data_IF_527805823204
#
_entry.id   IF_527805823204
#
_cell.length_a   1.000
_cell.length_b   1.000
_cell.length_c   1.000
_cell.angle_alpha   90.00
_cell.angle_beta   90.00
_cell.angle_gamma   90.00
#
_symmetry.space_group_name_H-M   'P 1'
#
loop_
_entity.id
_entity.type
_entity.pdbx_description
1 polymer ?
#
# COMPACT_ATOMS: atom_id res chain seq x y z
N UNK A 1 -36.77 34.62 25.14
CA UNK A 1 -36.54 33.73 23.90
C UNK A 1 -35.18 33.29 23.87
N UNK A 2 -35.12 31.78 23.45
CA UNK A 2 -34.03 30.78 23.54
C UNK A 2 -34.28 30.71 21.94
N UNK A 3 -33.38 31.21 21.59
CA UNK A 3 -32.34 30.55 19.94
C UNK A 3 -32.83 29.47 19.48
N UNK A 4 -32.94 29.18 18.71
CA UNK A 4 -33.29 27.77 18.08
C UNK A 4 -31.79 27.26 18.57
N UNK A 5 -32.01 26.07 19.24
CA UNK A 5 -30.81 25.34 18.90
C UNK A 5 -31.06 24.36 17.87
N UNK A 6 -29.77 24.53 16.60
CA UNK A 6 -29.95 23.27 16.20
C UNK A 6 -30.27 21.91 16.43
N UNK A 7 -30.67 20.85 15.61
CA UNK A 7 -30.27 19.47 15.48
C UNK A 7 -29.13 19.11 16.27
N UNK A 8 -28.65 17.74 16.33
CA UNK A 8 -27.35 17.26 16.47
C UNK A 8 -26.92 17.36 14.96
N UNK A 9 -25.54 17.33 14.88
CA UNK A 9 -24.74 17.38 13.36
C UNK A 9 -25.26 16.07 12.79
N UNK A 10 -25.19 16.10 11.41
CA UNK A 10 -25.47 14.88 11.07
C UNK A 10 -23.70 14.24 10.47
N UNK A 11 -23.26 13.02 11.16
CA UNK A 11 -22.50 12.64 11.00
C UNK A 11 -22.31 11.32 9.96
N UNK A 12 -23.43 11.25 9.35
CA UNK A 12 -23.39 9.62 8.22
C UNK A 12 -23.14 10.21 6.43
N UNK A 13 -22.02 9.51 5.95
CA UNK A 13 -21.74 9.66 5.00
C UNK A 13 -23.01 9.38 3.65
N UNK A 14 -22.85 9.83 2.57
CA UNK A 14 -24.14 9.79 1.82
C UNK A 14 -24.28 8.32 1.09
N UNK A 15 -25.12 7.69 1.11
CA UNK A 15 -25.29 6.34 0.54
C UNK A 15 -26.16 6.10 -0.57
N UNK A 16 -25.71 5.00 -1.74
CA UNK A 16 -27.02 4.60 -2.62
C UNK A 16 -27.81 4.08 -2.43
N UNK A 17 -29.05 4.59 -2.47
CA UNK A 17 -30.34 3.99 -2.57
C UNK A 17 -30.99 3.64 -3.80
N UNK A 18 -30.34 3.97 -5.05
CA UNK A 18 -30.86 3.44 -6.20
C UNK A 18 -29.27 3.36 -6.98
N UNK A 19 -29.21 2.71 -8.37
CA UNK A 19 -28.64 2.55 -8.98
C UNK A 19 -29.30 1.68 -10.50
N UNK A 20 -28.75 2.55 -11.50
CA UNK A 20 -28.90 1.89 -13.04
C UNK A 20 -27.82 1.92 -14.35
N UNK A 21 -27.99 1.18 -14.70
CA UNK A 21 -26.40 0.96 -15.96
C UNK A 21 -27.09 1.00 -17.34
N UNK A 22 -27.42 1.57 -18.23
CA UNK A 22 -28.05 2.31 -19.54
C UNK A 22 -26.85 1.94 -20.32
N UNK A 23 -26.75 0.89 -21.26
CA UNK A 23 -25.94 0.94 -22.74
C UNK A 23 -26.97 1.38 -24.10
N UNK A 24 -26.96 2.39 -24.39
CA UNK A 24 -26.81 3.42 -25.87
C UNK A 24 -26.29 4.05 -26.67
N UNK A 25 -26.05 3.42 -28.18
CA UNK A 25 -25.10 3.97 -29.01
C UNK A 25 -24.22 4.68 -28.98
N UNK A 26 -23.36 3.11 -28.58
CA UNK A 26 -21.82 3.04 -27.92
C UNK A 26 -21.49 4.26 -26.60
N UNK A 27 -22.56 4.43 -25.65
CA UNK A 27 -22.51 5.37 -24.92
C UNK A 27 -23.06 4.78 -23.41
N UNK A 28 -22.10 4.08 -22.39
CA UNK A 28 -22.48 3.37 -21.09
C UNK A 28 -23.01 4.77 -20.05
N UNK A 29 -24.38 4.73 -19.87
CA UNK A 29 -24.55 5.61 -18.45
C UNK A 29 -24.73 4.46 -17.28
N UNK A 30 -23.84 5.46 -16.04
CA UNK A 30 -24.09 4.88 -15.06
C UNK A 30 -24.70 6.12 -14.19
N UNK A 31 -25.61 6.04 -13.61
CA UNK A 31 -26.55 6.52 -12.68
C UNK A 31 -26.98 6.23 -11.37
N UNK A 32 -26.30 7.02 -10.37
CA UNK A 32 -26.57 6.54 -8.86
C UNK A 32 -27.32 7.41 -7.68
N UNK A 33 -27.91 7.01 -7.22
CA UNK A 33 -29.63 7.72 -6.88
C UNK A 33 -28.61 7.94 -4.98
N UNK A 34 -28.91 9.25 -4.52
CA UNK A 34 -28.42 8.71 -2.97
C UNK A 34 -29.52 9.05 -2.44
N UNK A 35 -29.27 8.85 -0.92
CA UNK A 35 -30.13 9.44 0.18
C UNK A 35 -30.63 11.22 0.63
N UNK A 36 -29.50 11.71 0.14
CA UNK A 36 -29.13 12.94 0.58
C UNK A 36 -28.76 13.60 -0.43
N UNK A 37 -28.49 14.71 -0.56
CA UNK A 37 -27.87 16.17 -1.70
C UNK A 37 -26.30 16.16 -1.64
N UNK A 38 -25.74 15.87 -2.84
CA UNK A 38 -24.36 15.48 -2.94
C UNK A 38 -23.45 16.73 -3.63
N UNK A 39 -22.26 16.63 -3.85
CA UNK A 39 -21.09 17.53 -4.49
C UNK A 39 -20.20 16.42 -4.37
N UNK A 40 -19.58 17.13 -5.45
CA UNK A 40 -17.83 16.21 -5.53
C UNK A 40 -17.27 16.91 -4.77
N UNK A 41 -16.03 15.62 -4.54
CA UNK A 41 -15.03 16.01 -3.53
C UNK A 41 -14.12 15.55 -4.32
N UNK A 42 -12.60 14.57 -3.67
CA UNK A 42 -11.50 13.71 -4.38
C UNK A 42 -11.85 13.51 -5.54
N UNK A 43 -12.26 13.77 -6.57
CA UNK A 43 -12.62 13.20 -7.57
C UNK A 43 -11.14 12.52 -8.66
N UNK A 44 -10.35 13.98 -8.39
CA UNK A 44 -9.49 12.99 -9.63
C UNK A 44 -8.42 12.44 -9.25
N UNK A 45 -8.21 12.35 -7.59
CA UNK A 45 -7.40 11.55 -6.80
C UNK A 45 -8.38 10.08 -7.20
N UNK A 46 -9.31 9.73 -6.47
CA UNK A 46 -9.58 8.45 -6.06
C UNK A 46 -10.69 7.57 -7.02
N UNK A 47 -11.16 8.74 -8.36
CA UNK A 47 -12.01 7.79 -9.16
C UNK A 47 -11.30 7.15 -9.53
N UNK A 48 -11.46 6.08 -10.47
CA UNK A 48 -11.17 4.83 -11.66
C UNK A 48 -11.94 3.70 -11.49
N UNK A 49 -11.66 3.66 -13.01
CA UNK A 49 -12.52 2.05 -13.76
C UNK A 49 -11.85 1.05 -13.73
N UNK A 50 -11.92 -0.01 -12.78
CA UNK A 50 -11.12 -1.12 -13.75
C UNK A 50 -11.96 -2.60 -13.96
N UNK A 51 -11.67 -3.00 -15.24
CA UNK A 51 -10.74 -2.55 -16.01
C UNK A 51 -10.29 -0.95 -16.44
N UNK A 52 -9.33 -0.44 -16.75
CA UNK A 52 -9.07 0.91 -17.12
C UNK A 52 -9.54 1.07 -18.61
N UNK A 53 -10.42 2.32 -19.04
CA UNK A 53 -10.98 2.93 -20.16
C UNK A 53 -9.75 3.13 -20.91
N UNK A 54 -9.89 2.67 -22.70
CA UNK A 54 -8.53 3.42 -23.31
C UNK A 54 -8.63 4.68 -23.41
N UNK A 55 -9.47 4.78 -23.97
CA UNK A 55 -9.53 6.74 -23.98
C UNK A 55 -9.91 7.46 -23.00
N UNK A 56 -10.43 7.08 -21.78
CA UNK A 56 -10.50 8.09 -20.83
C UNK A 56 -11.61 8.89 -20.87
N UNK A 57 -12.82 8.95 -22.22
CA UNK A 57 -13.72 9.83 -21.88
C UNK A 57 -14.80 9.41 -21.17
N UNK A 58 -14.84 10.19 -20.11
CA UNK A 58 -16.03 10.08 -18.82
C UNK A 58 -16.19 11.65 -18.95
N UNK A 59 -17.54 11.86 -18.54
CA UNK A 59 -18.46 12.85 -18.51
C UNK A 59 -19.03 12.60 -16.56
N UNK A 60 -19.30 13.56 -16.24
CA UNK A 60 -20.28 13.20 -14.79
C UNK A 60 -20.30 14.73 -15.12
N UNK A 61 -21.54 14.36 -13.91
CA UNK A 61 -22.79 15.22 -13.61
C UNK A 61 -24.04 14.90 -12.18
N UNK A 62 -23.58 16.07 -11.11
CA UNK A 62 -24.44 15.66 -10.26
C UNK A 62 -25.73 16.97 -10.62
N UNK A 63 -27.20 15.92 -10.35
CA UNK A 63 -28.18 16.89 -10.50
C UNK A 63 -29.01 16.09 -9.18
N UNK A 64 -28.59 17.57 -7.98
CA UNK A 64 -29.50 17.13 -6.77
C UNK A 64 -28.98 16.04 -5.57
N UNK A 65 -29.45 14.99 -5.89
CA UNK A 65 -29.36 13.53 -5.12
C UNK A 65 -28.51 12.51 -6.33
N UNK A 66 -28.60 13.11 -7.40
CA UNK A 66 -28.14 11.74 -8.60
C UNK A 66 -26.83 12.24 -8.93
N UNK A 67 -25.95 11.30 -9.18
CA UNK A 67 -24.57 11.64 -10.40
C UNK A 67 -24.58 10.53 -11.20
N UNK A 68 -24.80 11.45 -11.87
CA UNK A 68 -24.60 10.41 -13.64
C UNK A 68 -22.94 10.50 -14.32
N UNK A 69 -22.43 9.52 -14.80
CA UNK A 69 -20.95 9.30 -15.11
C UNK A 69 -21.58 8.65 -16.52
N UNK A 70 -21.60 9.26 -17.74
CA UNK A 70 -21.33 9.27 -19.28
C UNK A 70 -19.78 8.30 -19.63
N UNK A 71 -20.20 7.07 -19.98
CA UNK A 71 -18.83 6.80 -20.34
C UNK A 71 -18.54 6.88 -22.11
N UNK A 72 -18.03 7.27 -22.96
CA UNK A 72 -18.00 7.17 -24.41
C UNK A 72 -16.60 6.32 -24.38
N UNK A 73 -16.45 4.94 -24.28
CA UNK A 73 -15.34 3.89 -24.46
C UNK A 73 -16.01 3.00 -25.12
N UNK A 74 -15.06 1.70 -25.50
CA UNK A 74 -15.06 0.98 -25.61
C UNK A 74 -15.17 -0.40 -25.00
N UNK A 75 -16.34 -0.70 -24.06
CA UNK A 75 -16.37 -1.61 -23.04
C UNK A 75 -16.90 -3.08 -23.64
N UNK A 76 -16.26 -3.34 -23.10
CA UNK A 76 -15.90 -5.10 -23.11
C UNK A 76 -16.99 -5.45 -22.69
N UNK A 77 -18.13 -6.17 -23.46
CA UNK A 77 -19.06 -7.06 -22.85
C UNK A 77 -19.41 -7.98 -22.44
N UNK A 78 -18.53 -8.76 -22.17
CA UNK A 78 -18.46 -10.51 -21.09
C UNK A 78 -17.33 -9.80 -20.21
N UNK A 79 -16.78 -8.67 -19.75
CA UNK A 79 -16.05 -8.10 -18.30
C UNK A 79 -16.94 -7.56 -17.06
N UNK A 80 -16.74 -7.87 -16.30
CA UNK A 80 -17.23 -7.24 -14.91
C UNK A 80 -16.26 -6.23 -14.95
N UNK A 81 -16.83 -4.68 -14.59
CA UNK A 81 -16.32 -3.71 -14.52
C UNK A 81 -16.48 -3.10 -12.77
N UNK A 82 -15.25 -2.72 -11.91
CA UNK A 82 -15.32 -2.18 -11.22
C UNK A 82 -15.03 -0.36 -10.83
N UNK A 83 -16.06 0.03 -10.00
CA UNK A 83 -16.03 1.70 -10.62
C UNK A 83 -15.74 2.04 -8.71
N UNK A 84 -14.50 2.56 -8.57
CA UNK A 84 -14.39 3.44 -7.24
C UNK A 84 -15.12 4.81 -7.20
N UNK A 85 -15.83 5.41 -6.41
CA UNK A 85 -16.65 6.07 -5.89
C UNK A 85 -16.17 6.78 -4.42
N UNK A 86 -15.08 6.09 -3.57
CA UNK A 86 -14.99 6.09 -2.29
C UNK A 86 -14.21 7.20 -2.19
N UNK A 87 -14.42 8.41 -1.51
CA UNK A 87 -14.37 9.73 -1.57
C UNK A 87 -14.46 10.51 -2.48
N UNK A 88 -14.66 10.49 -3.91
CA UNK A 88 -15.18 10.80 -4.48
C UNK A 88 -16.46 11.92 -4.41
N UNK A 89 -16.88 11.29 -3.32
CA UNK A 89 -18.64 12.43 -3.59
C UNK A 89 -18.52 12.54 -1.80
N UNK A 90 -19.81 13.67 -1.08
CA UNK A 90 -19.94 13.96 0.10
C UNK A 90 -20.93 14.81 0.32
N UNK A 91 -22.06 14.67 0.76
CA UNK A 91 -22.75 15.50 1.13
C UNK A 91 -22.61 16.86 1.07
N UNK A 92 -23.81 17.50 0.66
CA UNK A 92 -23.95 19.22 0.67
C UNK A 92 -23.67 19.88 1.49
N UNK A 93 -24.73 19.34 2.89
CA UNK A 93 -24.41 20.28 4.10
C UNK A 93 -23.16 20.20 4.99
N UNK A 94 -22.77 18.59 5.50
CA UNK A 94 -21.56 18.57 6.69
C UNK A 94 -20.62 18.35 6.05
N UNK A 95 -20.17 18.01 4.75
CA UNK A 95 -19.42 17.54 3.70
C UNK A 95 -18.59 16.10 4.48
N UNK A 96 -19.68 15.56 5.05
CA UNK A 96 -19.62 13.90 5.25
C UNK A 96 -18.55 13.31 3.91
N UNK A 97 -17.12 12.74 3.87
CA UNK A 97 -16.92 12.05 2.32
C UNK A 97 -17.51 10.60 2.67
N UNK A 98 -17.64 10.36 1.17
CA UNK A 98 -18.54 8.99 0.82
C UNK A 98 -17.72 7.48 1.63
N UNK A 99 -17.46 6.61 2.36
CA UNK A 99 -16.67 5.96 2.73
C UNK A 99 -17.27 4.50 2.33
N UNK A 100 -15.94 3.53 1.12
CA UNK A 100 -16.04 2.50 0.74
C UNK A 100 -17.60 2.45 -0.15
N UNK A 101 -17.58 3.29 -0.97
CA UNK A 101 -18.47 3.40 -2.26
C UNK A 101 -17.85 2.80 -3.50
N UNK A 102 -18.46 1.68 -3.85
CA UNK A 102 -17.71 1.05 -4.92
C UNK A 102 -19.21 0.14 -5.78
N UNK A 103 -18.68 0.37 -7.03
CA UNK A 103 -19.65 -0.55 -7.87
C UNK A 103 -19.56 -1.30 -9.03
N UNK A 104 -20.11 -2.66 -9.18
CA UNK A 104 -19.21 -3.71 -10.26
C UNK A 104 -20.70 -3.62 -10.88
N UNK A 105 -20.15 -3.32 -12.21
CA UNK A 105 -21.38 -3.27 -13.45
C UNK A 105 -20.68 -4.55 -14.32
N UNK A 106 -21.42 -4.79 -15.64
CA UNK A 106 -21.49 -5.39 -16.73
C UNK A 106 -22.26 -5.69 -17.68
N UNK A 107 -21.96 -5.27 -18.94
CA UNK A 107 -23.14 -5.74 -20.10
C UNK A 107 -23.97 -6.66 -20.23
N UNK A 108 -22.99 -8.22 -20.21
CA UNK A 108 -23.72 -9.16 -20.16
C UNK A 108 -22.71 -9.80 -18.94
N UNK A 109 -23.66 -11.49 -19.33
CA UNK A 109 -22.93 -11.94 -18.19
C UNK A 109 -21.52 -12.31 -17.93
N UNK A 110 -20.84 -12.26 -17.00
CA UNK A 110 -18.89 -12.46 -17.41
C UNK A 110 -18.73 -13.58 -15.80
N UNK A 111 -17.82 -14.46 -16.03
CA UNK A 111 -17.48 -15.28 -15.45
C UNK A 111 -16.29 -14.63 -14.37
N UNK A 112 -15.99 -13.29 -14.27
CA UNK A 112 -14.95 -12.75 -13.95
C UNK A 112 -15.69 -12.90 -12.52
N UNK A 113 -15.07 -13.90 -11.69
CA UNK A 113 -15.36 -13.73 -9.89
C UNK A 113 -14.32 -13.97 -8.88
N UNK A 114 -13.27 -14.64 -9.01
CA UNK A 114 -12.07 -14.56 -8.28
C UNK A 114 -11.98 -12.78 -8.31
N UNK A 115 -11.20 -13.04 -6.65
CA UNK A 115 -10.76 -11.37 -6.18
C UNK A 115 -9.41 -12.01 -5.90
N UNK A 116 -8.43 -11.01 -5.86
CA UNK A 116 -7.20 -10.52 -5.21
C UNK A 116 -6.92 -9.82 -3.89
N UNK A 117 -6.36 -9.82 -3.38
CA UNK A 117 -6.19 -8.75 -2.18
C UNK A 117 -5.13 -8.39 -1.33
N UNK A 118 -4.98 -7.54 -1.19
CA UNK A 118 -2.94 -7.51 -0.30
C UNK A 118 -2.83 -6.19 0.36
N UNK A 119 -1.66 -5.78 0.73
CA UNK A 119 -0.98 -4.79 1.21
C UNK A 119 -0.65 -4.00 0.43
N UNK A 120 -0.02 -2.65 0.38
CA UNK A 120 1.67 -2.30 -0.13
C UNK A 120 1.88 -1.57 1.23
N UNK A 121 3.40 -1.82 1.36
CA UNK A 121 4.19 -1.34 2.35
C UNK A 121 5.54 -0.91 2.07
N UNK A 122 5.68 0.24 2.80
CA UNK A 122 7.55 0.74 2.60
C UNK A 122 8.47 -0.49 2.95
N UNK A 123 9.44 -0.43 1.76
CA UNK A 123 10.49 -1.59 1.98
C UNK A 123 11.62 -1.43 2.76
N UNK A 124 11.67 0.18 3.73
CA UNK A 124 12.70 0.66 4.21
C UNK A 124 12.19 0.59 5.74
N UNK A 125 10.97 1.31 5.96
CA UNK A 125 9.74 1.13 7.30
C UNK A 125 9.06 0.80 7.46
N UNK A 126 8.58 -0.55 6.79
CA UNK A 126 7.63 -1.22 6.88
C UNK A 126 6.10 -0.93 7.22
N UNK A 127 6.26 0.34 7.19
CA UNK A 127 4.82 1.07 7.12
C UNK A 127 3.84 1.11 5.89
N UNK A 128 2.30 0.91 5.89
CA UNK A 128 1.82 0.81 5.01
C UNK A 128 1.69 2.22 4.17
N UNK A 129 0.82 2.03 3.38
CA UNK A 129 1.42 3.65 2.07
C UNK A 129 -0.23 3.22 1.65
N UNK A 130 -0.72 4.55 1.50
CA UNK A 130 -1.85 5.29 0.96
C UNK A 130 -1.98 5.85 -0.13
N UNK A 131 -2.60 5.69 -1.18
CA UNK A 131 -3.03 6.27 -2.31
C UNK A 131 -2.08 5.77 -3.46
N UNK A 132 -1.62 4.07 -3.13
CA UNK A 132 -0.35 3.46 -4.43
C UNK A 132 -1.16 3.01 -4.81
N UNK A 133 -1.01 3.06 -6.68
CA UNK A 133 -1.19 2.49 -7.49
C UNK A 133 -0.95 0.67 -7.87
N UNK A 134 -1.97 0.50 -7.67
CA UNK A 134 -1.50 -1.40 -7.92
C UNK A 134 -2.32 -1.89 -9.07
N UNK A 135 -1.11 -2.63 -10.33
CA UNK A 135 -1.37 -2.71 -11.34
C UNK A 135 -1.17 -4.24 -11.66
N UNK A 136 -2.26 -4.12 -12.31
CA UNK A 136 -1.90 -6.01 -12.88
C UNK A 136 -2.37 -6.40 -14.46
N UNK A 137 -1.23 -6.68 -14.65
CA UNK A 137 -0.75 -7.20 -16.38
C UNK A 137 -0.84 -8.65 -16.29
N UNK A 138 -1.04 -9.19 -17.36
CA UNK A 138 -1.66 -10.75 -17.96
C UNK A 138 -0.22 -11.31 -17.82
N UNK A 139 -0.11 -12.70 -18.13
CA UNK A 139 1.52 -13.09 -18.08
C UNK A 139 1.90 -12.99 -19.47
N UNK A 140 1.88 -12.65 -20.62
CA UNK A 140 2.11 -12.85 -21.90
C UNK A 140 2.49 -11.49 -22.08
N UNK A 141 2.62 -10.41 -21.61
CA UNK A 141 3.18 -8.92 -21.83
C UNK A 141 4.66 -8.92 -21.47
N UNK A 142 5.58 -8.59 -22.28
CA UNK A 142 6.61 -8.81 -22.54
C UNK A 142 7.36 -7.50 -21.15
N UNK A 143 8.19 -7.95 -20.36
CA UNK A 143 8.58 -7.21 -19.21
C UNK A 143 9.13 -5.81 -19.74
N UNK A 144 9.73 -5.57 -20.94
CA UNK A 144 10.24 -4.73 -21.11
C UNK A 144 9.14 -3.25 -21.63
N UNK A 145 8.15 -3.43 -22.06
CA UNK A 145 6.67 -3.08 -22.58
C UNK A 145 5.73 -3.07 -21.35
N UNK A 146 6.31 -3.18 -20.03
CA UNK A 146 5.05 -3.42 -19.01
C UNK A 146 4.61 -1.69 -18.81
N UNK A 147 5.77 -0.77 -18.61
CA UNK A 147 5.45 0.39 -18.11
C UNK A 147 5.14 0.81 -19.05
N UNK A 148 4.95 1.09 -20.57
CA UNK A 148 4.68 1.70 -21.48
C UNK A 148 3.49 0.88 -21.94
N UNK A 149 2.71 0.07 -21.00
CA UNK A 149 1.27 -0.10 -21.61
C UNK A 149 0.18 -0.26 -20.73
N UNK A 150 -0.66 -0.53 -20.89
CA UNK A 150 -1.95 0.17 -20.03
C UNK A 150 -2.10 -0.78 -19.32
N UNK A 151 -2.63 -1.34 -17.94
CA UNK A 151 -2.87 -2.16 -17.39
C UNK A 151 -3.92 -3.12 -17.77
N UNK A 152 -4.48 -4.56 -17.59
CA UNK A 152 -5.29 -5.37 -17.54
C UNK A 152 -6.49 -4.53 -15.91
N UNK A 153 -5.88 -4.61 -15.02
CA UNK A 153 -6.81 -4.55 -14.06
C UNK A 153 -5.86 -2.89 -13.05
N UNK A 154 -6.96 -2.70 -12.32
CA UNK A 154 -6.05 -1.06 -11.65
C UNK A 154 -6.53 -1.08 -10.47
N UNK A 155 -6.03 -1.08 -9.01
CA UNK A 155 -6.58 -0.34 -7.76
C UNK A 155 -5.68 0.04 -7.12
N UNK A 156 -6.08 1.19 -6.05
CA UNK A 156 -5.49 2.03 -5.12
C UNK A 156 -5.88 1.61 -3.93
N UNK A 157 -4.47 1.59 -3.05
CA UNK A 157 -3.91 1.62 -1.54
C UNK A 157 -5.51 2.78 -0.97
N UNK A 158 -6.11 1.84 -0.08
CA UNK A 158 -6.46 2.61 1.10
C UNK A 158 -5.44 3.10 2.12
N UNK A 159 -6.58 3.71 3.14
CA UNK A 159 -5.34 4.39 4.21
C UNK A 159 -4.61 3.29 5.40
N UNK A 160 -5.26 2.50 5.39
CA UNK A 160 -4.40 0.63 5.86
C UNK A 160 -3.34 0.47 4.94
N UNK A 161 -3.48 0.56 4.09
CA UNK A 161 -2.74 0.08 2.68
C UNK A 161 -3.29 -1.10 1.97
N UNK A 162 -4.27 -1.46 2.20
CA UNK A 162 -4.76 -2.45 1.24
C UNK A 162 -5.27 -2.00 0.07
N UNK A 163 -5.23 -2.62 -0.86
CA UNK A 163 -6.10 -3.05 -2.23
C UNK A 163 -6.65 -4.52 -2.40
N UNK A 164 -7.67 -4.28 -3.34
CA UNK A 164 -8.60 -5.13 -3.94
C UNK A 164 -9.19 -5.10 -5.39
N UNK A 165 -8.88 -6.31 -5.66
CA UNK A 165 -9.22 -6.55 -7.68
C UNK A 165 -10.52 -7.25 -7.04
N UNK A 166 -11.95 -6.73 -7.35
CA UNK A 166 -12.79 -8.14 -6.92
C UNK A 166 -13.16 -8.95 -8.20
N UNK A 167 -12.89 -8.93 -9.22
CA UNK A 167 -13.68 -9.52 -10.78
C UNK A 167 -12.25 -9.80 -11.54
N UNK A 168 -11.94 -10.97 -11.26
CA UNK A 168 -10.42 -11.12 -11.76
C UNK A 168 -10.92 -12.45 -12.95
N UNK A 169 -10.61 -12.51 -13.42
CA UNK A 169 -10.63 -13.90 -14.09
C UNK A 169 -9.37 -15.08 -13.96
N UNK A 170 -9.68 -16.07 -14.00
CA UNK A 170 -8.74 -17.49 -13.34
C UNK A 170 -7.44 -17.28 -14.43
N UNK A 171 -6.71 -16.50 -14.16
CA UNK A 171 -5.30 -16.24 -14.75
C UNK A 171 -3.82 -16.34 -14.34
N UNK A 172 -2.94 -16.48 -14.96
CA UNK A 172 -1.84 -15.98 -14.34
C UNK A 172 -1.42 -14.47 -14.57
N UNK A 173 -1.10 -13.61 -13.41
CA UNK A 173 -0.77 -12.33 -13.63
C UNK A 173 0.68 -11.87 -13.20
N UNK A 174 1.25 -11.11 -13.12
CA UNK A 174 2.04 -10.08 -13.11
C UNK A 174 1.59 -8.60 -11.74
N UNK A 175 1.77 -8.32 -10.60
CA UNK A 175 1.76 -7.37 -9.95
C UNK A 175 2.64 -6.56 -9.95
N UNK A 176 2.32 -5.27 -10.10
CA UNK A 176 3.27 -3.71 -9.60
C UNK A 176 2.46 -3.31 -8.74
N UNK A 177 2.99 -2.32 -7.94
CA UNK A 177 3.12 -1.32 -7.19
C UNK A 177 3.49 0.28 -7.70
N UNK A 178 2.97 1.22 -8.16
CA UNK A 178 3.78 2.71 -8.45
C UNK A 178 3.43 3.74 -7.27
N UNK A 179 4.54 4.50 -6.76
CA UNK A 179 3.84 5.71 -6.41
C UNK A 179 3.09 6.79 -7.04
N UNK A 180 3.36 7.14 -8.39
CA UNK A 180 2.78 7.98 -9.56
C UNK A 180 1.54 8.16 -9.26
N UNK A 181 1.57 9.29 -10.17
CA UNK A 181 0.28 10.14 -10.56
C UNK A 181 -0.57 9.28 -11.25
N UNK A 182 0.27 8.49 -12.10
CA UNK A 182 -1.14 7.99 -13.64
C UNK A 182 0.04 6.59 -13.66
N UNK A 183 -0.72 6.09 -14.63
CA UNK A 183 -0.95 4.25 -14.50
C UNK A 183 0.53 3.64 -15.21
N UNK A 184 1.40 4.66 -15.72
CA UNK A 184 2.62 4.47 -15.96
C UNK A 184 4.11 4.73 -14.94
N UNK A 185 5.06 4.07 -15.21
CA UNK A 185 6.48 4.22 -14.23
C UNK A 185 6.85 5.05 -15.50
N UNK A 186 7.50 5.92 -14.05
CA UNK A 186 8.72 7.14 -14.25
C UNK A 186 10.12 6.65 -13.29
N UNK A 187 10.79 7.05 -13.91
CA UNK A 187 12.05 6.30 -13.27
C UNK A 187 12.79 7.11 -11.75
N UNK A 188 12.12 8.32 -11.70
CA UNK A 188 11.54 8.80 -10.39
C UNK A 188 10.92 8.30 -9.35
N UNK A 189 9.91 7.58 -9.81
CA UNK A 189 9.12 6.84 -8.78
C UNK A 189 9.12 5.76 -7.88
N UNK A 190 8.74 5.44 -6.68
CA UNK A 190 9.02 4.06 -6.27
C UNK A 190 8.19 3.00 -6.67
N UNK A 191 8.91 1.80 -6.58
CA UNK A 191 7.86 0.59 -7.22
C UNK A 191 7.97 -0.71 -6.51
N UNK A 192 7.11 -1.33 -6.80
CA UNK A 192 7.08 -2.71 -6.01
C UNK A 192 6.52 -3.77 -7.00
N UNK A 193 7.16 -4.93 -7.30
CA UNK A 193 6.60 -6.15 -7.95
C UNK A 193 7.00 -7.64 -7.06
N UNK A 194 6.17 -8.36 -7.72
CA UNK A 194 6.60 -10.07 -7.16
C UNK A 194 7.36 -10.24 -8.22
N UNK A 195 8.41 -11.42 -8.12
CA UNK A 195 8.90 -12.21 -9.04
C UNK A 195 7.93 -13.05 -9.84
N UNK A 196 7.47 -13.76 -8.95
CA UNK A 196 6.32 -14.27 -9.11
C UNK A 196 5.04 -14.17 -9.95
N UNK A 197 4.35 -15.21 -11.03
CA UNK A 197 3.33 -14.72 -11.19
C UNK A 197 2.18 -15.08 -10.50
N UNK A 198 1.44 -14.92 -10.20
CA UNK A 198 -0.10 -14.86 -9.36
C UNK A 198 -1.07 -15.25 -10.18
N UNK A 199 -1.73 -16.32 -9.54
CA UNK A 199 -3.52 -16.68 -9.93
C UNK A 199 -4.16 -16.34 -9.09
N UNK A 200 -5.46 -15.68 -9.26
CA UNK A 200 -6.01 -15.34 -7.80
C UNK A 200 -6.94 -16.53 -7.56
N UNK A 201 -7.09 -16.30 -5.94
CA UNK A 201 -7.40 -17.10 -5.08
C UNK A 201 -8.62 -16.49 -4.22
N UNK A 202 -9.75 -17.04 -3.66
CA UNK A 202 -10.42 -16.20 -2.83
C UNK A 202 -9.55 -16.02 -1.36
N UNK A 203 -8.83 -16.42 -0.97
CA UNK A 203 -8.28 -16.28 0.32
C UNK A 203 -7.00 -15.86 0.23
N UNK A 204 -5.95 -15.37 -1.20
CA UNK A 204 -4.98 -15.14 -0.92
C UNK A 204 -4.52 -13.55 -0.50
N UNK A 205 -3.62 -13.10 0.42
CA UNK A 205 -3.08 -12.31 0.98
C UNK A 205 -2.18 -11.74 0.73
N UNK A 206 -1.82 -10.75 -0.36
CA UNK A 206 -0.70 -10.38 -0.90
C UNK A 206 0.04 -9.26 -0.23
N UNK A 207 1.48 -9.19 -0.18
CA UNK A 207 1.93 -7.75 0.46
C UNK A 207 3.25 -7.67 -0.85
N UNK A 208 2.91 -6.42 -1.18
CA UNK A 208 3.91 -6.03 -2.17
C UNK A 208 4.61 -5.03 -0.85
N UNK A 209 6.18 -4.74 -1.02
CA UNK A 209 7.20 -3.95 -0.63
C UNK A 209 7.54 -3.02 -1.73
N UNK A 210 7.25 -1.79 -1.34
CA UNK A 210 7.37 -0.51 -2.51
C UNK A 210 8.85 -0.22 -1.81
N UNK A 211 10.10 -0.09 -2.86
CA UNK A 211 11.26 1.18 -2.51
C UNK A 211 11.42 1.93 -3.93
N UNK A 212 11.80 3.22 -3.10
CA UNK A 212 12.97 3.48 -4.08
C UNK A 212 14.40 3.09 -5.00
N UNK A 213 14.23 3.43 -6.21
CA UNK A 213 15.11 2.59 -7.41
C UNK A 213 16.65 3.26 -7.12
N UNK A 214 15.84 4.27 -7.19
CA UNK A 214 17.33 5.21 -7.14
C UNK A 214 18.06 5.33 -5.47
N UNK A 215 17.52 4.85 -4.06
CA UNK A 215 18.57 5.08 -3.05
C UNK A 215 19.28 3.75 -3.27
N UNK A 216 20.71 3.84 -3.75
CA UNK A 216 21.43 3.00 -3.62
C UNK A 216 21.50 2.11 -2.71
N UNK A 217 22.13 2.33 -1.46
CA UNK A 217 21.95 2.45 -0.08
C UNK A 217 21.82 3.17 0.79
N UNK A 218 21.27 2.68 2.01
CA UNK A 218 20.88 3.53 3.04
C UNK A 218 21.74 3.23 4.27
N UNK A 219 22.91 4.02 4.52
CA UNK A 219 23.63 3.07 5.62
C UNK A 219 23.37 3.74 6.83
N UNK A 220 23.46 2.63 7.99
CA UNK A 220 23.29 2.83 8.87
C UNK A 220 24.57 3.52 9.24
N UNK A 221 23.55 4.80 9.70
CA UNK A 221 24.58 6.21 10.32
C UNK A 221 25.09 5.32 11.84
N UNK A 222 26.64 5.15 11.30
CA UNK A 222 27.63 4.91 12.68
C UNK A 222 27.49 5.88 13.74
N UNK A 223 27.11 5.30 14.94
CA UNK A 223 26.66 6.84 15.93
C UNK A 223 27.74 7.43 16.15
N UNK A 224 28.01 8.80 15.46
CA UNK A 224 28.83 9.58 15.28
C UNK A 224 28.31 10.98 16.94
N UNK A 225 26.75 10.14 17.13
CA UNK A 225 25.91 11.22 17.97
C UNK A 225 25.99 10.26 19.30
N UNK A 226 26.49 9.36 19.77
CA UNK A 226 26.74 8.36 20.87
C UNK A 226 28.17 9.12 21.82
N UNK A 227 28.81 9.83 21.06
CA UNK A 227 30.15 10.70 21.94
C UNK A 227 29.71 11.66 22.90
N UNK A 228 28.38 11.83 22.85
CA UNK A 228 27.70 12.45 23.93
C UNK A 228 27.27 11.56 25.23
N UNK A 229 26.92 10.85 25.12
CA UNK A 229 26.17 9.96 25.64
C UNK A 229 27.36 8.77 26.41
N UNK A 230 28.91 9.11 26.36
CA UNK A 230 29.94 8.48 26.86
C UNK A 230 29.50 9.09 28.27
N UNK A 231 28.72 9.23 29.35
CA UNK A 231 28.49 9.08 30.68
C UNK A 231 28.37 7.59 30.59
N UNK A 232 29.73 7.33 31.00
CA UNK A 232 29.34 6.09 31.99
C UNK A 232 28.39 5.67 32.58
N UNK A 233 27.55 5.24 32.23
CA UNK A 233 25.64 4.33 32.75
C UNK A 233 26.07 3.02 33.46
N UNK A 234 26.88 2.61 34.47
CA UNK A 234 27.05 1.56 35.30
C UNK A 234 25.94 0.82 34.92
N UNK A 235 25.29 1.11 34.56
CA UNK A 235 23.91 0.13 34.36
C UNK A 235 23.11 -0.04 32.78
N UNK A 236 23.71 -0.65 32.09
CA UNK A 236 23.18 -0.79 30.46
C UNK A 236 22.84 -2.03 30.35
N UNK A 237 21.49 -2.84 29.62
CA UNK A 237 20.78 -3.81 29.02
C UNK A 237 21.93 -4.10 27.99
N UNK A 238 21.28 -5.72 27.99
CA UNK A 238 21.92 -5.95 26.90
C UNK A 238 20.64 -7.01 26.52
N UNK A 239 21.01 -7.09 24.68
CA UNK A 239 20.04 -7.66 23.99
C UNK A 239 20.57 -8.80 23.16
N UNK A 240 20.65 -10.25 23.62
CA UNK A 240 20.76 -11.88 23.07
C UNK A 240 19.48 -11.90 22.02
N UNK A 241 19.61 -12.28 20.78
CA UNK A 241 18.71 -12.79 19.59
C UNK A 241 19.08 -14.16 19.18
N UNK A 242 18.55 -14.98 19.42
CA UNK A 242 18.28 -16.33 19.39
C UNK A 242 17.85 -16.11 17.54
N UNK A 243 18.59 -16.55 16.98
CA UNK A 243 18.35 -16.33 15.01
C UNK A 243 18.77 -18.13 14.44
N UNK A 244 18.09 -18.47 13.59
CA UNK A 244 18.38 -20.00 12.91
C UNK A 244 18.96 -19.09 11.39
N UNK A 245 19.49 -17.91 11.69
CA UNK A 245 19.91 -17.34 10.28
C UNK A 245 21.08 -16.95 10.21
N UNK A 246 21.61 -17.69 9.28
CA UNK A 246 23.69 -17.84 9.45
C UNK A 246 23.99 -16.59 8.64
N UNK A 247 23.26 -15.66 7.97
CA UNK A 247 23.43 -14.83 7.18
C UNK A 247 24.34 -12.99 8.32
N UNK A 248 24.88 -12.52 7.35
CA UNK A 248 24.89 -10.94 8.03
C UNK A 248 23.94 -10.25 8.03
N UNK A 249 23.53 -9.45 9.25
CA UNK A 249 22.90 -8.54 9.79
C UNK A 249 23.01 -6.96 10.36
N UNK A 250 21.88 -6.08 9.84
CA UNK A 250 22.35 -5.13 10.95
C UNK A 250 20.86 -5.03 11.99
N UNK A 251 21.19 -4.82 13.28
CA UNK A 251 20.33 -4.13 13.76
C UNK A 251 20.55 -2.50 14.15
N UNK A 252 19.30 -1.75 14.43
CA UNK A 252 19.19 -0.84 14.55
C UNK A 252 17.98 -0.34 15.59
N UNK A 253 18.35 0.00 16.70
CA UNK A 253 17.95 0.47 18.01
C UNK A 253 17.44 1.92 17.42
N UNK A 254 15.69 2.20 17.58
CA UNK A 254 15.03 3.29 17.52
C UNK A 254 14.23 3.62 18.37
N UNK A 255 14.37 4.88 19.07
CA UNK A 255 13.23 5.87 19.61
C UNK A 255 12.89 6.82 19.32
N UNK A 256 11.51 7.01 19.41
CA UNK A 256 11.07 8.55 18.64
C UNK A 256 11.28 8.48 17.22
N UNK A 257 11.53 7.64 16.66
CA UNK A 257 11.77 6.96 15.05
C UNK A 257 13.07 8.11 14.56
N UNK A 258 13.99 8.05 15.54
CA UNK A 258 15.43 8.69 15.47
C UNK A 258 15.94 6.83 15.42
N UNK A 259 17.33 6.27 14.74
CA UNK A 259 18.15 5.69 14.98
C UNK A 259 19.06 5.81 16.18
N UNK A 260 18.74 5.14 17.21
CA UNK A 260 19.51 5.53 18.80
C UNK A 260 21.74 5.13 18.22
N UNK A 261 21.19 3.88 18.02
CA UNK A 261 22.55 3.04 17.66
C UNK A 261 22.41 1.57 16.94
N UNK A 262 23.14 1.78 16.61
CA UNK A 262 23.15 0.04 15.31
C UNK A 262 24.48 -0.55 15.29
N UNK A 263 24.16 -1.96 15.03
CA UNK A 263 25.09 -2.85 15.56
C UNK A 263 25.34 -3.73 13.77
N UNK A 264 26.00 -3.91 13.85
CA UNK A 264 26.63 -4.92 12.54
C UNK A 264 27.21 -6.32 12.60
N UNK A 265 26.37 -7.08 12.14
CA UNK A 265 27.16 -8.99 12.88
C UNK A 265 27.54 -9.94 11.37
N UNK A 266 28.33 -10.38 10.88
CA UNK A 266 28.62 -11.48 9.63
C UNK A 266 27.82 -12.47 9.76
N UNK A 267 28.12 -13.03 11.59
CA UNK A 267 26.80 -14.15 11.84
C UNK A 267 26.77 -14.05 13.06
N UNK A 268 25.60 -14.89 13.75
CA UNK A 268 25.09 -15.28 14.97
C UNK A 268 26.65 -15.86 15.72
N UNK A 269 26.83 -15.81 17.16
CA UNK A 269 25.86 -14.68 17.68
C UNK A 269 25.43 -13.26 17.74
N UNK A 270 23.94 -13.26 18.03
CA UNK A 270 23.83 -11.32 17.80
C UNK A 270 23.67 -11.05 18.83
N UNK A 271 24.54 -10.35 19.39
CA UNK A 271 24.73 -9.77 20.99
C UNK A 271 24.74 -8.50 21.10
N UNK A 272 23.51 -7.58 21.41
CA UNK A 272 23.56 -5.82 21.52
C UNK A 272 23.95 -5.66 22.68
N UNK A 273 25.27 -4.92 22.84
CA UNK A 273 25.82 -4.57 24.50
C UNK A 273 25.79 -2.92 24.48
N UNK A 274 26.05 -2.69 25.73
CA UNK A 274 25.99 -1.44 26.25
C UNK A 274 24.53 -0.16 25.58
N UNK A 275 23.31 -0.89 26.07
CA UNK A 275 21.91 -0.57 25.56
C UNK A 275 21.89 0.10 26.82
N UNK A 276 21.34 1.84 26.51
CA UNK A 276 21.06 2.74 27.68
C UNK A 276 19.09 1.97 27.96
N UNK A 277 19.03 1.61 29.49
CA UNK A 277 17.86 1.17 29.77
C UNK A 277 16.64 2.04 29.25
N UNK A 278 15.53 1.49 28.27
CA UNK A 278 14.40 1.95 27.95
C UNK A 278 13.62 1.35 26.93
N UNK A 279 12.18 1.51 26.53
CA UNK A 279 11.93 1.03 25.15
C UNK A 279 12.11 1.56 24.09
N UNK A 280 12.66 0.49 23.02
CA UNK A 280 12.94 0.71 21.98
C UNK A 280 11.83 0.23 20.88
N UNK A 281 12.50 0.26 19.40
CA UNK A 281 12.20 -0.57 18.49
C UNK A 281 13.63 -0.78 17.84
N UNK A 282 13.13 -2.11 17.83
CA UNK A 282 14.55 -3.33 17.06
C UNK A 282 14.35 -3.21 15.74
N UNK A 283 14.91 -3.01 14.89
CA UNK A 283 14.66 -3.08 13.58
C UNK A 283 16.13 -3.67 12.95
N UNK A 284 16.09 -5.08 12.39
CA UNK A 284 16.77 -6.01 11.65
C UNK A 284 16.46 -5.80 10.28
N UNK A 285 17.70 -5.43 9.92
CA UNK A 285 17.86 -5.40 8.44
C UNK A 285 18.62 -6.41 7.56
N UNK A 286 18.08 -7.74 6.99
CA UNK A 286 18.60 -9.16 5.99
C UNK A 286 20.02 -8.40 5.57
N UNK A 287 21.25 -7.72 5.39
CA UNK A 287 22.12 -7.53 4.89
C UNK A 287 23.03 -8.43 4.28
N UNK A 288 21.94 -9.34 2.83
CA UNK A 288 22.61 -9.86 1.73
C UNK A 288 23.69 -10.37 1.34
N UNK A 289 24.46 -8.53 0.93
CA UNK A 289 25.58 -8.28 0.12
C UNK A 289 26.67 -8.03 1.05
N UNK A 290 26.39 -8.17 2.67
CA UNK A 290 27.33 -7.70 3.08
C UNK A 290 28.16 -6.72 3.41
N UNK A 291 27.31 -5.57 2.83
CA UNK A 291 27.86 -3.89 3.05
C UNK A 291 27.83 -3.31 4.01
N UNK A 292 27.49 -3.93 5.02
CA UNK A 292 26.49 -3.23 6.48
C UNK A 292 25.61 -1.75 5.86
N UNK A 293 25.05 -1.63 4.89
CA UNK A 293 23.88 -1.28 4.53
C UNK A 293 22.79 -1.59 3.92
N UNK A 294 21.70 -0.87 4.08
CA UNK A 294 20.07 -1.60 3.33
C UNK A 294 20.62 -1.46 2.08
N UNK A 295 19.88 -2.31 1.30
CA UNK A 295 20.48 -2.18 -0.14
C UNK A 295 18.68 -2.40 -0.87
N UNK A 296 18.68 -1.26 -1.82
CA UNK A 296 17.11 -1.49 -2.49
C UNK A 296 16.72 -2.35 -3.57
N UNK A 297 15.72 -2.55 -4.35
CA UNK A 297 15.25 -3.50 -5.02
C UNK A 297 15.94 -2.54 -6.51
N UNK A 298 15.72 -3.91 -7.36
CA UNK A 298 15.78 -3.71 -9.03
C UNK A 298 14.91 -3.74 -9.52
N UNK A 299 13.94 -3.37 -10.40
CA UNK A 299 13.32 -4.19 -11.51
C UNK A 299 13.70 -4.60 -12.64
N UNK A 300 15.39 -3.87 -12.77
CA UNK A 300 16.02 -4.26 -14.31
C UNK A 300 16.46 -5.46 -13.71
N UNK A 301 16.97 -5.56 -12.37
CA UNK A 301 17.89 -6.89 -12.31
C UNK A 301 16.83 -7.97 -11.63
N UNK A 302 15.37 -7.66 -11.60
CA UNK A 302 14.70 -8.65 -11.14
C UNK A 302 15.09 -8.90 -9.46
N UNK A 303 15.73 -7.74 -8.44
CA UNK A 303 16.22 -8.11 -7.14
C UNK A 303 14.99 -7.51 -6.38
N UNK A 304 14.81 -7.61 -5.61
CA UNK A 304 13.93 -7.46 -4.29
C UNK A 304 14.73 -6.79 -3.23
N UNK A 305 14.50 -5.52 -2.79
CA UNK A 305 15.11 -4.92 -1.37
C UNK A 305 15.59 -5.90 -0.51
N UNK A 306 16.19 -5.55 0.29
CA UNK A 306 16.89 -6.32 1.49
C UNK A 306 15.51 -6.31 2.80
N UNK A 307 15.50 -7.83 3.33
CA UNK A 307 14.30 -7.65 4.43
C UNK A 307 14.27 -6.89 5.59
N UNK A 308 13.12 -6.40 6.04
CA UNK A 308 13.47 -5.59 6.82
C UNK A 308 12.34 -6.31 8.28
N UNK A 309 12.53 -6.38 9.17
CA UNK A 309 11.95 -6.51 10.11
C UNK A 309 11.60 -5.79 11.77
N UNK A 310 10.90 -5.56 12.31
CA UNK A 310 10.59 -3.99 13.23
C UNK A 310 10.40 -5.14 13.90
N UNK A 311 10.87 -4.78 15.27
CA UNK A 311 10.35 -5.48 16.54
C UNK A 311 9.47 -3.97 17.94
N UNK A 312 8.37 -3.89 17.89
CA UNK A 312 7.85 -2.76 18.32
C UNK A 312 7.96 -3.12 20.16
N UNK A 313 8.31 -2.07 21.09
CA UNK A 313 8.14 -2.36 22.35
C UNK A 313 9.48 -3.59 23.21
N UNK A 314 10.50 -3.26 23.09
CA UNK A 314 11.55 -3.72 23.48
C UNK A 314 12.20 -3.08 24.37
N UNK A 315 11.91 -3.56 25.60
CA UNK A 315 11.86 -2.83 26.80
C UNK A 315 13.29 -3.53 27.63
N UNK A 316 14.60 -2.68 27.22
CA UNK A 316 16.22 -3.46 28.09
C UNK A 316 15.41 -2.34 29.25
N UNK A 317 16.02 -3.15 30.35
CA UNK A 317 16.28 -3.33 31.41
C UNK A 317 17.93 -3.19 32.34
N UNK A 318 18.18 -2.13 33.48
CA UNK A 318 19.72 -1.76 33.66
C UNK A 318 20.21 -3.42 34.34
N UNK A 319 21.43 -3.67 34.08
CA UNK A 319 22.02 -5.32 33.96
C UNK A 319 21.21 -6.34 33.61
N UNK A 320 20.48 -6.26 32.67
CA UNK A 320 19.79 -7.40 32.40
C UNK A 320 20.05 -7.80 31.02
N UNK A 321 20.05 -8.96 30.53
CA UNK A 321 19.52 -9.93 29.39
C UNK A 321 18.75 -9.89 28.77
N UNK A 322 18.37 -9.72 28.10
CA UNK A 322 17.03 -9.67 27.32
C UNK A 322 17.20 -10.89 26.30
N UNK A 323 16.40 -12.10 26.43
CA UNK A 323 16.70 -12.99 25.32
C UNK A 323 15.07 -12.62 24.18
N UNK A 324 15.65 -12.08 22.77
CA UNK A 324 14.75 -12.60 21.92
C UNK A 324 14.93 -13.43 21.18
N UNK A 325 13.67 -14.45 21.03
CA UNK A 325 13.50 -15.29 19.74
C UNK A 325 13.64 -15.19 18.57
N UNK A 326 13.93 -15.08 17.52
CA UNK A 326 13.67 -13.81 16.14
C UNK A 326 13.35 -15.35 15.16
N UNK A 327 12.38 -15.91 14.49
CA UNK A 327 11.79 -16.90 13.89
C UNK A 327 11.55 -15.93 12.76
N UNK A 328 12.49 -16.26 11.05
CA UNK A 328 11.78 -15.87 9.70
C UNK A 328 11.33 -17.00 9.32
N UNK A 329 9.94 -16.92 9.23
CA UNK A 329 9.12 -17.48 8.27
C UNK A 329 9.87 -17.01 7.10
N UNK A 330 10.21 -17.71 6.59
CA UNK A 330 10.55 -17.48 4.73
C UNK A 330 8.94 -17.26 3.74
#
# INVERSE_FOLDING_TARGET
>A
MVAPSGGEKDTSPPEIIRWQTESKNNELVLSFEFDEYIQFANWQENFFISPPLLNGNIKRKIHEKTLVININDSIQKNKRYHVNLTNCIKDFNEGNLSSKLEHVFSINESTDTFSLKGVVKDAYNTKVLNGIWVLIFKENINDSLIFYSQPNYISKTNSLGEFCFPNLSYEKYKLFALSGNDLFYHAEEKIGFLNSLITPTYDSLITLTLFDPNIISVQSKDSLCLDTLNLLSENTGIISINSKISTPAIFELIKNDQVIKSFSFKKPPFILKNIPPDTYKLKYIYDKNSDNAWTTGSWEKKKQPEKIKIYNNVVVRPNWNLELDWSFNE
#
